data_IF_620321809912
#
_entry.id   IF_620321809912
#
_cell.length_a   1.000
_cell.length_b   1.000
_cell.length_c   1.000
_cell.angle_alpha   90.00
_cell.angle_beta   90.00
_cell.angle_gamma   90.00
#
_symmetry.space_group_name_H-M   'P 1'
#
loop_
_entity.id
_entity.type
_entity.pdbx_description
1 polymer ?
#
# COMPACT_ATOMS: atom_id res chain seq x y z
N UNK A 1 1.54 -20.02 2.60
CA UNK A 1 2.60 -18.53 2.09
C UNK A 1 3.67 -18.71 2.33
N UNK A 2 4.56 -19.23 3.15
CA UNK A 2 5.49 -19.55 3.81
C UNK A 2 6.70 -20.17 2.60
N UNK A 3 5.98 -21.28 1.95
CA UNK A 3 6.81 -22.30 0.95
C UNK A 3 6.47 -21.32 -0.04
N UNK A 4 6.12 -20.35 -0.24
CA UNK A 4 6.47 -19.37 -1.32
C UNK A 4 8.12 -19.24 -2.11
N UNK A 5 8.02 -19.38 -3.47
CA UNK A 5 9.56 -18.64 -3.90
C UNK A 5 9.53 -17.48 -3.48
N UNK A 6 11.09 -17.17 -2.82
CA UNK A 6 11.58 -15.64 -2.32
C UNK A 6 11.11 -14.88 -3.86
N UNK A 7 10.69 -13.46 -3.18
CA UNK A 7 10.52 -12.64 -4.44
C UNK A 7 8.75 -13.20 -5.25
N UNK A 8 8.04 -14.15 -4.66
CA UNK A 8 6.61 -14.27 -5.26
C UNK A 8 5.93 -13.47 -4.28
N UNK A 9 5.02 -12.58 -4.75
CA UNK A 9 4.11 -11.81 -4.10
C UNK A 9 3.18 -12.45 -2.91
N UNK A 10 3.23 -13.41 -2.70
CA UNK A 10 2.52 -14.06 -1.67
C UNK A 10 3.78 -13.95 -0.27
N UNK A 11 5.09 -14.58 -0.89
CA UNK A 11 6.11 -14.60 0.24
C UNK A 11 6.73 -13.31 0.32
N UNK A 12 6.53 -12.08 -0.01
CA UNK A 12 6.54 -10.66 0.01
C UNK A 12 5.63 -10.81 0.82
N UNK A 13 4.33 -10.27 0.66
CA UNK A 13 3.38 -10.31 1.33
C UNK A 13 3.59 -10.74 2.71
N UNK A 14 3.45 -11.94 3.28
CA UNK A 14 3.96 -12.71 4.37
C UNK A 14 5.20 -12.00 4.91
N UNK A 15 6.19 -11.56 4.60
CA UNK A 15 7.47 -11.00 4.99
C UNK A 15 7.27 -9.36 5.51
N UNK A 16 6.34 -9.15 4.68
CA UNK A 16 5.44 -7.60 4.95
C UNK A 16 4.13 -8.10 6.64
N UNK A 17 3.90 -8.75 6.37
CA UNK A 17 3.10 -8.57 7.46
C UNK A 17 4.01 -9.41 9.04
N UNK A 18 4.50 -9.88 8.87
CA UNK A 18 5.78 -10.50 9.89
C UNK A 18 6.30 -9.45 10.32
N UNK A 19 7.05 -8.57 9.22
CA UNK A 19 7.85 -7.35 9.97
C UNK A 19 7.39 -6.02 10.39
N UNK A 20 5.51 -6.01 10.16
CA UNK A 20 5.02 -5.07 10.77
C UNK A 20 4.20 -5.32 11.72
N UNK A 21 4.00 -6.47 12.33
CA UNK A 21 3.65 -7.48 13.08
C UNK A 21 1.80 -6.85 13.37
N UNK A 22 1.30 -7.05 11.65
CA UNK A 22 0.01 -6.90 11.30
C UNK A 22 -0.63 -8.15 10.93
N UNK A 23 -2.03 -8.36 10.65
CA UNK A 23 -2.82 -9.45 10.18
C UNK A 23 -3.97 -9.16 9.33
N UNK A 24 -4.03 -9.63 8.10
CA UNK A 24 -4.74 -9.78 7.24
C UNK A 24 -6.21 -9.55 8.02
N UNK A 25 -6.91 -10.35 9.19
CA UNK A 25 -7.91 -10.36 9.18
C UNK A 25 -8.07 -9.57 10.49
N UNK A 26 -7.45 -8.41 10.37
CA UNK A 26 -7.73 -7.44 11.62
C UNK A 26 -8.90 -5.84 10.96
N UNK A 27 -9.31 -6.21 9.81
CA UNK A 27 -9.85 -5.17 9.01
C UNK A 27 -11.29 -4.98 9.77
N UNK A 28 -11.94 -4.10 10.04
CA UNK A 28 -13.14 -4.15 10.95
C UNK A 28 -14.17 -3.91 9.46
N UNK A 29 -15.29 -4.47 9.54
CA UNK A 29 -16.42 -4.37 8.53
C UNK A 29 -16.41 -3.03 8.16
N UNK A 30 -17.70 -3.29 6.63
CA UNK A 30 -17.52 -2.11 6.05
C UNK A 30 -19.56 -1.93 6.98
N UNK A 31 -19.45 -0.01 7.40
CA UNK A 31 -20.94 -0.38 8.09
C UNK A 31 -21.14 0.98 7.56
N UNK A 32 -22.28 1.55 7.74
CA UNK A 32 -22.99 2.87 6.98
C UNK A 32 -23.13 3.30 5.95
N UNK A 33 -23.17 2.19 4.85
CA UNK A 33 -23.15 2.04 3.51
C UNK A 33 -24.42 1.59 2.88
N UNK A 34 -25.64 2.16 2.49
CA UNK A 34 -26.80 1.99 2.05
C UNK A 34 -26.73 0.98 0.79
N UNK A 35 -25.67 0.57 0.73
CA UNK A 35 -25.17 -0.24 -1.20
C UNK A 35 -24.87 -1.04 -0.73
N UNK A 36 -24.97 -2.77 -1.09
CA UNK A 36 -24.17 -3.99 -0.95
C UNK A 36 -23.13 -3.90 -2.06
N UNK A 37 -23.05 -3.80 -3.31
CA UNK A 37 -21.98 -3.31 -4.31
C UNK A 37 -20.99 -2.03 -3.55
N UNK A 38 -21.35 -1.34 -3.05
CA UNK A 38 -20.65 -0.26 -2.80
C UNK A 38 -20.07 -0.86 -1.38
N UNK A 39 -20.53 -1.42 -0.42
CA UNK A 39 -20.21 -2.23 0.73
C UNK A 39 -18.80 -3.15 0.35
N UNK A 40 -19.74 -4.09 -0.89
CA UNK A 40 -18.24 -4.63 -1.19
C UNK A 40 -16.81 -3.74 -1.80
N UNK A 41 -17.44 -2.70 -2.67
CA UNK A 41 -15.87 -1.94 -3.26
C UNK A 41 -15.22 -1.77 -1.93
N UNK A 42 -15.81 -0.90 -1.15
CA UNK A 42 -15.35 -0.55 0.29
C UNK A 42 -14.47 -1.77 1.08
N UNK A 43 -15.26 -2.57 0.84
CA UNK A 43 -14.15 -3.71 1.74
C UNK A 43 -13.02 -4.01 0.60
N UNK A 44 -13.43 -4.56 -0.44
CA UNK A 44 -11.99 -4.85 -1.21
C UNK A 44 -10.90 -3.76 -1.34
N UNK A 45 -11.28 -2.38 -1.09
CA UNK A 45 -10.45 -1.24 -1.08
C UNK A 45 -9.55 -1.39 0.52
N UNK A 46 -10.60 -1.72 1.93
CA UNK A 46 -9.58 -2.04 2.87
C UNK A 46 -8.32 -3.14 2.77
N UNK A 47 -9.22 -4.02 2.19
CA UNK A 47 -8.71 -5.57 2.20
C UNK A 47 -7.11 -5.31 1.21
N UNK A 48 -7.33 -4.28 0.03
CA UNK A 48 -6.10 -4.01 -0.86
C UNK A 48 -4.93 -3.47 -0.18
N UNK A 49 -5.73 -2.63 0.48
CA UNK A 49 -4.71 -1.51 1.26
C UNK A 49 -3.43 -2.37 1.61
N UNK A 50 -3.46 -3.41 2.47
CA UNK A 50 -2.39 -3.98 3.22
C UNK A 50 -1.60 -4.75 1.96
N UNK A 51 -2.33 -5.05 0.89
CA UNK A 51 -1.85 -5.77 0.04
C UNK A 51 -1.06 -4.74 -0.81
N UNK A 52 -1.18 -3.29 -1.10
CA UNK A 52 -0.49 -2.07 -1.52
C UNK A 52 1.07 -1.95 -0.87
N UNK A 53 0.57 -1.94 -0.10
CA UNK A 53 1.86 -1.67 0.99
C UNK A 53 3.34 -2.60 0.65
N UNK A 54 2.69 -4.25 -0.32
CA UNK A 54 3.76 -4.89 -0.48
C UNK A 54 4.60 -4.25 -1.92
N UNK A 55 3.00 -3.94 -2.56
CA UNK A 55 3.18 -3.67 -4.10
C UNK A 55 4.31 -2.72 -4.24
N UNK A 56 3.98 -1.70 -3.63
CA UNK A 56 4.95 -0.01 -3.23
C UNK A 56 6.20 0.03 -2.63
N UNK A 57 6.47 -1.22 -1.91
CA UNK A 57 7.54 -1.50 -1.03
C UNK A 57 7.32 -0.84 0.22
N UNK A 58 6.51 -0.08 0.39
CA UNK A 58 5.98 0.94 1.51
C UNK A 58 5.81 0.28 2.95
N UNK A 59 6.44 0.49 4.19
CA UNK A 59 5.63 -0.26 5.53
C UNK A 59 4.98 0.86 6.12
N UNK A 60 4.22 -0.12 7.06
CA UNK A 60 3.12 0.87 8.21
C UNK A 60 3.98 1.93 9.07
N UNK A 61 4.98 2.14 8.93
CA UNK A 61 5.39 3.90 9.25
C UNK A 61 4.36 4.90 8.86
N UNK A 62 4.87 5.92 9.28
CA UNK A 62 3.96 7.13 9.15
C UNK A 62 4.21 8.06 7.57
N UNK A 63 5.92 7.28 7.24
CA UNK A 63 6.15 8.11 5.93
C UNK A 63 5.94 7.00 4.88
N UNK A 64 5.47 5.25 4.97
CA UNK A 64 4.81 4.33 4.08
C UNK A 64 3.54 4.70 4.05
N UNK A 65 3.14 5.13 5.09
CA UNK A 65 1.53 5.23 5.27
C UNK A 65 0.78 6.64 4.07
N UNK A 66 1.80 7.07 4.42
CA UNK A 66 1.39 8.64 3.84
C UNK A 66 1.73 8.82 1.94
N UNK A 67 2.67 7.96 1.62
CA UNK A 67 3.15 7.59 0.62
C UNK A 67 2.28 6.37 -0.20
N UNK A 68 0.97 5.78 0.46
CA UNK A 68 0.44 4.78 0.09
C UNK A 68 -1.05 5.69 -0.01
N UNK A 69 -1.60 6.91 0.79
CA UNK A 69 -2.37 7.40 0.58
C UNK A 69 -2.15 8.18 -0.55
N UNK A 70 -0.92 8.96 -0.90
CA UNK A 70 -1.12 9.54 -1.85
C UNK A 70 -1.23 8.68 -2.90
N UNK A 71 -1.29 7.50 -3.42
CA UNK A 71 -0.86 6.51 -4.18
C UNK A 71 -2.66 6.32 -4.98
N UNK A 72 -3.13 5.93 -3.23
CA UNK A 72 -4.72 5.55 -3.49
C UNK A 72 -5.50 6.54 -3.95
N UNK A 73 -4.90 7.97 -3.32
CA UNK A 73 -5.80 9.37 -3.72
C UNK A 73 -5.80 9.66 -5.59
N UNK A 74 -4.24 9.37 -6.28
CA UNK A 74 -4.30 9.84 -6.97
C UNK A 74 -5.49 8.75 -8.11
N UNK A 75 -5.28 7.22 -7.78
CA UNK A 75 -6.21 6.18 -8.10
C UNK A 75 -7.66 6.42 -8.25
N UNK A 76 -7.98 6.54 -6.65
CA UNK A 76 -9.43 6.14 -6.72
C UNK A 76 -10.26 7.42 -5.92
N UNK A 77 -9.75 8.22 -5.98
CA UNK A 77 -10.20 9.77 -5.88
C UNK A 77 -11.56 10.11 -4.59
N UNK A 78 -10.87 9.21 -3.65
CA UNK A 78 -11.96 8.82 -2.07
C UNK A 78 -11.41 9.68 -1.04
N UNK A 79 -12.04 10.27 -0.79
CA UNK A 79 -11.84 11.76 0.23
C UNK A 79 -10.89 11.54 1.15
N UNK A 80 -10.82 9.97 1.99
CA UNK A 80 -9.99 9.58 3.05
C UNK A 80 -9.22 9.77 2.66
N UNK A 81 -8.77 9.33 1.55
CA UNK A 81 -7.44 9.21 1.16
C UNK A 81 -6.36 10.49 0.73
N UNK A 82 -7.09 11.69 -0.31
CA UNK A 82 -7.17 12.67 -0.07
C UNK A 82 -6.62 13.21 1.11
N UNK A 83 -7.52 13.76 2.34
CA UNK A 83 -7.10 13.74 3.54
C UNK A 83 -6.34 13.45 4.17
N UNK A 84 -5.72 11.90 4.44
CA UNK A 84 -4.57 11.35 4.63
C UNK A 84 -3.57 12.20 3.90
N UNK A 85 -3.46 12.06 2.09
CA UNK A 85 -2.33 12.17 1.92
C UNK A 85 -1.87 13.54 2.15
N UNK A 86 -2.85 14.68 2.41
CA UNK A 86 -2.23 16.48 3.05
C UNK A 86 -2.56 16.47 4.36
N UNK A 87 -2.84 15.71 5.23
CA UNK A 87 -2.78 16.28 6.96
C UNK A 87 -1.97 14.84 7.55
N UNK A 88 -1.53 13.62 6.62
CA UNK A 88 -0.53 12.89 7.24
C UNK A 88 0.75 13.62 7.08
N UNK A 89 1.43 13.94 6.29
CA UNK A 89 3.18 14.83 6.31
C UNK A 89 2.77 15.97 7.62
N UNK A 90 2.02 16.68 8.04
CA UNK A 90 1.83 16.88 9.28
C UNK A 90 2.55 16.21 10.69
N UNK A 91 2.74 15.13 10.25
CA UNK A 91 3.06 14.44 11.47
C UNK A 91 4.45 13.73 11.07
N UNK A 92 5.14 14.43 10.13
CA UNK A 92 6.36 13.81 9.98
C UNK A 92 7.44 14.83 10.18
N UNK A 93 8.41 14.21 10.19
CA UNK A 93 9.89 15.22 11.00
C UNK A 93 10.42 15.74 9.68
N UNK A 94 10.97 16.88 9.38
CA UNK A 94 11.22 17.70 8.45
C UNK A 94 12.43 16.47 7.23
N UNK A 95 13.43 16.03 8.01
CA UNK A 95 13.57 15.09 6.93
C UNK A 95 12.81 14.19 6.39
N UNK A 96 11.74 13.56 6.59
CA UNK A 96 10.60 12.41 5.88
C UNK A 96 10.05 13.51 5.32
N UNK A 97 9.43 14.50 5.67
CA UNK A 97 9.24 15.16 4.53
C UNK A 97 9.29 16.08 3.64
N UNK A 98 10.87 16.09 3.69
CA UNK A 98 11.70 15.99 2.45
C UNK A 98 11.71 15.33 1.59
N UNK A 99 11.76 13.95 1.90
CA UNK A 99 12.12 12.63 1.08
C UNK A 99 10.66 12.46 0.31
N UNK A 100 9.49 12.88 1.42
CA UNK A 100 8.03 12.70 0.85
C UNK A 100 8.23 13.70 -0.28
N UNK A 101 8.10 15.09 0.20
CA UNK A 101 7.67 15.60 -1.48
C UNK A 101 8.94 15.63 -2.50
N UNK A 102 9.92 15.80 -2.39
CA UNK A 102 11.15 15.57 -3.95
C UNK A 102 10.74 14.63 -4.35
N UNK A 103 10.73 12.83 -3.66
CA UNK A 103 10.68 12.11 -4.50
C UNK A 103 9.69 10.58 -3.99
N UNK A 104 9.30 10.20 -2.96
CA UNK A 104 7.88 9.39 -2.83
C UNK A 104 7.18 9.97 -2.95
N UNK A 105 6.31 11.44 -2.71
CA UNK A 105 5.02 11.96 -3.32
C UNK A 105 4.96 11.79 -4.75
N UNK A 106 6.06 12.68 -5.58
CA UNK A 106 5.72 12.68 -6.72
C UNK A 106 5.84 10.83 -7.09
N UNK A 107 6.67 10.52 -7.20
CA UNK A 107 6.68 8.94 -7.41
C UNK A 107 5.19 8.51 -7.35
N UNK A 108 4.49 8.38 -6.15
CA UNK A 108 3.21 7.54 -5.81
C UNK A 108 2.39 8.34 -6.54
N UNK A 109 1.85 9.75 -6.81
CA UNK A 109 1.22 10.28 -7.76
C UNK A 109 1.75 9.81 -8.73
N UNK A 110 2.30 9.58 -9.32
CA UNK A 110 2.63 9.22 -10.77
C UNK A 110 2.23 8.06 -11.31
N UNK A 111 2.68 6.84 -9.94
CA UNK A 111 2.26 5.51 -10.30
C UNK A 111 0.58 5.04 -10.06
N UNK A 112 0.22 6.01 -8.88
CA UNK A 112 -1.24 6.26 -8.92
C UNK A 112 -2.22 6.41 -10.60
N UNK A 113 -1.78 7.71 -10.37
CA UNK A 113 -2.09 8.04 -11.71
C UNK A 113 -2.20 6.76 -13.42
N UNK A 114 -0.87 6.18 -13.16
CA UNK A 114 -0.78 5.58 -14.54
C UNK A 114 -0.98 3.73 -14.38
N UNK A 115 -0.80 3.41 -13.40
CA UNK A 115 -1.31 1.59 -12.62
C UNK A 115 -2.64 1.28 -12.97
N UNK A 116 -2.72 0.57 -13.57
CA UNK A 116 -4.51 -0.53 -13.79
C UNK A 116 -4.45 0.03 -12.46
N UNK A 117 -6.35 -0.58 -12.62
CA UNK A 117 -6.98 -0.24 -11.03
C UNK A 117 -6.56 -1.09 -10.27
N UNK A 118 -6.01 -1.25 -8.99
CA UNK A 118 -5.77 -1.92 -8.12
C UNK A 118 -6.87 -3.13 -7.70
N UNK A 119 -7.94 -2.24 -7.30
CA UNK A 119 -9.04 -3.31 -6.89
C UNK A 119 -9.57 -3.56 -8.07
N UNK A 120 -9.39 -3.80 -9.42
CA UNK A 120 -9.89 -5.08 -10.25
C UNK A 120 -8.94 -6.38 -10.46
N UNK A 121 -8.23 -6.32 -9.31
CA UNK A 121 -7.09 -7.55 -9.71
C UNK A 121 -7.17 -8.69 -8.84
N UNK A 122 -7.50 -9.73 -9.23
CA UNK A 122 -7.81 -11.13 -8.50
C UNK A 122 -6.61 -11.61 -7.96
N UNK A 123 -6.09 -10.75 -6.66
CA UNK A 123 -4.41 -11.27 -5.96
C UNK A 123 -4.44 -12.47 -5.50
N UNK A 124 -5.57 -12.70 -5.25
CA UNK A 124 -5.58 -14.22 -4.53
C UNK A 124 -5.41 -15.37 -5.25
N UNK A 125 -5.25 -15.39 -7.10
CA UNK A 125 -5.25 -16.25 -7.91
C UNK A 125 -3.01 -15.75 -8.09
N UNK A 126 -2.92 -15.04 -7.36
CA UNK A 126 -1.13 -14.70 -7.96
C UNK A 126 0.01 -14.51 -7.02
N UNK A 127 -0.37 -15.09 -5.54
CA UNK A 127 0.61 -15.17 -4.84
C UNK A 127 1.70 -15.96 -4.86
N UNK A 128 1.63 -16.92 -6.12
CA UNK A 128 3.25 -17.40 -6.22
C UNK A 128 3.60 -16.75 -7.64
N UNK A 129 3.22 -15.46 -8.21
CA UNK A 129 3.72 -14.64 -9.34
C UNK A 129 4.79 -13.82 -8.48
N UNK A 130 5.50 -13.59 -9.73
CA UNK A 130 7.09 -12.55 -9.30
C UNK A 130 6.23 -11.70 -8.83
N UNK A 131 6.63 -10.39 -7.76
CA UNK A 131 6.24 -9.18 -7.45
C UNK A 131 7.04 -7.94 -8.60
N UNK A 132 7.68 -8.30 -9.33
CA UNK A 132 8.41 -7.33 -9.97
C UNK A 132 7.63 -7.67 -11.10
N UNK A 133 7.34 -8.98 -11.87
CA UNK A 133 6.42 -8.83 -13.20
C UNK A 133 5.31 -8.19 -12.75
N UNK A 134 4.99 -8.62 -11.62
CA UNK A 134 3.39 -8.09 -10.97
C UNK A 134 3.24 -6.39 -11.21
N UNK A 135 4.32 -5.93 -10.61
CA UNK A 135 4.27 -4.77 -11.03
C UNK A 135 4.32 -4.34 -12.28
N UNK A 136 4.82 -4.57 -13.24
CA UNK A 136 5.16 -4.11 -14.64
C UNK A 136 3.84 -4.89 -15.09
N UNK A 137 3.20 -5.39 -14.94
CA UNK A 137 1.95 -5.80 -15.56
C UNK A 137 0.86 -4.63 -14.88
N UNK A 138 1.09 -4.06 -13.85
CA UNK A 138 0.27 -3.44 -13.58
C UNK A 138 0.42 -1.93 -13.95
N UNK A 139 2.25 -1.93 -14.55
CA UNK A 139 2.44 -0.49 -14.81
C UNK A 139 2.68 0.51 -13.23
N UNK A 140 3.20 -0.25 -12.64
CA UNK A 140 3.40 0.66 -11.09
C UNK A 140 4.89 0.31 -11.37
N UNK A 141 5.98 1.28 -11.42
CA UNK A 141 7.45 1.44 -11.03
C UNK A 141 8.24 1.53 -9.51
N UNK A 142 9.28 0.85 -9.41
CA UNK A 142 9.62 0.52 -8.06
C UNK A 142 9.88 1.84 -7.75
N UNK A 143 9.88 2.21 -5.75
CA UNK A 143 9.60 3.04 -5.28
C UNK A 143 11.18 3.53 -5.05
N UNK A 144 11.55 4.63 -5.64
CA UNK A 144 12.59 5.07 -5.56
C UNK A 144 13.77 5.32 -4.26
N UNK A 145 12.78 5.34 -3.34
CA UNK A 145 13.43 4.47 -2.05
C UNK A 145 12.92 3.60 -1.28
N UNK A 146 13.66 2.94 -0.74
CA UNK A 146 13.39 1.96 0.27
C UNK A 146 13.37 2.19 1.68
N UNK A 147 12.26 2.29 2.13
CA UNK A 147 11.86 2.99 3.86
C UNK A 147 12.24 1.98 4.30
N UNK A 148 13.16 1.93 5.58
CA UNK A 148 13.61 0.80 6.31
C UNK A 148 12.32 0.77 7.25
N UNK A 149 12.04 -0.68 7.55
CA UNK A 149 11.20 -0.51 8.75
C UNK A 149 12.02 0.04 10.12
N UNK A 150 11.48 0.90 10.99
CA UNK A 150 12.39 1.17 12.14
C UNK A 150 12.19 0.06 12.93
N UNK A 151 13.49 -1.23 13.52
CA UNK A 151 13.92 -1.96 14.24
C UNK A 151 13.36 -0.90 15.42
N UNK A 152 12.22 -1.09 16.57
CA UNK A 152 12.42 -0.93 17.35
C UNK A 152 13.17 -1.77 18.48
N UNK A 153 14.02 -1.02 18.93
CA UNK A 153 15.01 -1.45 19.80
C UNK A 153 13.98 -2.00 21.09
N UNK A 154 14.21 -3.47 21.05
CA UNK A 154 13.73 -4.34 22.29
C UNK A 154 14.64 -3.83 23.73
N UNK A 155 13.62 -2.71 24.26
CA UNK A 155 14.78 -2.90 25.86
C UNK A 155 14.48 -3.99 26.39
#
# INVERSE_FOLDING_TARGET
MASLPEGSFGREYLRFLEDNHVTPDSRADVRFVDNEELAYVMQRYREVHDLLHTLLGMPTNMLGEVAVKWFEAAQLGLPMCALGAVLGPLRLSTSRLQTLFTSLGPWALQNGRRARCVLSVFYERRWEQNLEDLRQELNIDPPPVIPSASKQRST
#
